data_IF_655018629458
#
_entry.id   IF_655018629458
#
_cell.length_a   1.000
_cell.length_b   1.000
_cell.length_c   1.000
_cell.angle_alpha   90.00
_cell.angle_beta   90.00
_cell.angle_gamma   90.00
#
_symmetry.space_group_name_H-M   'P 1'
#
loop_
_entity.id
_entity.type
_entity.pdbx_description
1 polymer ?
#
# COMPACT_ATOMS: atom_id res chain seq x y z
N UNK A 1 11.31 -0.30 -2.98
CA UNK A 1 10.79 -1.72 -3.93
C UNK A 1 9.39 -0.96 -4.26
N UNK A 2 8.60 -2.16 -4.94
CA UNK A 2 7.53 -1.84 -5.62
C UNK A 2 7.11 -3.19 -4.65
N UNK A 3 5.70 -3.32 -4.56
CA UNK A 3 5.10 -4.32 -3.98
C UNK A 3 3.43 -4.34 -5.05
N UNK A 4 3.44 -5.84 -4.95
CA UNK A 4 2.17 -6.07 -6.35
C UNK A 4 1.59 -6.62 -5.56
N UNK A 5 0.12 -6.45 -5.22
CA UNK A 5 -1.00 -7.26 -4.71
C UNK A 5 -1.64 -7.63 -6.01
N UNK A 6 -1.66 -8.87 -6.45
CA UNK A 6 -2.25 -9.41 -7.60
C UNK A 6 -2.59 -11.10 -7.42
N UNK A 7 -3.43 -11.32 -8.47
CA UNK A 7 -4.23 -13.06 -8.41
C UNK A 7 -2.97 -13.82 -8.90
N UNK A 8 -3.50 -15.09 -8.51
CA UNK A 8 -2.34 -16.16 -9.68
C UNK A 8 -2.23 -15.92 -10.85
N UNK A 9 -3.21 -15.74 -12.00
CA UNK A 9 -3.02 -14.84 -13.21
C UNK A 9 -2.65 -14.35 -13.39
N UNK A 10 -2.39 -13.40 -12.77
CA UNK A 10 -1.57 -11.90 -12.50
C UNK A 10 -0.16 -12.31 -12.68
N UNK A 11 -0.14 -12.70 -11.22
CA UNK A 11 1.43 -13.55 -10.91
C UNK A 11 2.28 -14.53 -12.51
N UNK A 12 1.19 -15.07 -13.18
CA UNK A 12 1.40 -16.18 -13.85
C UNK A 12 1.93 -14.87 -15.28
N UNK A 13 1.56 -14.01 -15.40
CA UNK A 13 1.47 -12.89 -16.83
C UNK A 13 2.46 -12.00 -16.47
N UNK A 14 3.02 -11.80 -15.06
CA UNK A 14 4.11 -11.14 -14.53
C UNK A 14 5.84 -11.89 -14.69
N UNK A 15 5.73 -12.91 -14.15
CA UNK A 15 6.56 -14.40 -14.45
C UNK A 15 6.87 -14.43 -16.02
N UNK A 16 5.47 -14.93 -17.11
CA UNK A 16 6.43 -14.81 -18.21
C UNK A 16 6.60 -13.28 -19.08
N UNK A 17 6.68 -12.57 -18.60
CA UNK A 17 7.02 -11.26 -18.87
C UNK A 17 8.75 -10.99 -18.49
N UNK A 18 9.54 -11.78 -17.76
CA UNK A 18 10.65 -11.88 -17.47
C UNK A 18 11.07 -11.15 -16.71
N UNK A 19 9.90 -10.80 -15.44
CA UNK A 19 10.84 -9.47 -14.84
C UNK A 19 11.26 -10.07 -13.52
N UNK A 20 12.47 -9.87 -12.85
CA UNK A 20 13.44 -10.18 -11.73
C UNK A 20 12.67 -9.72 -10.54
N UNK A 21 11.76 -10.70 -9.95
CA UNK A 21 10.68 -10.12 -8.81
C UNK A 21 10.50 -11.37 -7.86
N UNK A 22 10.38 -11.38 -6.89
CA UNK A 22 9.76 -12.40 -5.68
C UNK A 22 8.48 -12.69 -5.76
N UNK A 23 8.06 -13.76 -6.03
CA UNK A 23 6.85 -14.29 -6.32
C UNK A 23 6.80 -15.32 -4.73
N UNK A 24 5.75 -14.54 -4.26
CA UNK A 24 5.36 -14.96 -2.76
C UNK A 24 4.04 -15.44 -2.53
N UNK A 25 3.52 -16.54 -2.29
CA UNK A 25 2.08 -16.74 -2.39
C UNK A 25 1.75 -17.05 -0.57
N UNK A 26 0.76 -16.00 -0.95
CA UNK A 26 -0.11 -15.87 1.08
C UNK A 26 -1.28 -16.96 0.82
N UNK A 27 -1.34 -18.26 1.06
CA UNK A 27 -2.41 -18.73 1.82
C UNK A 27 -3.20 -18.63 3.23
N UNK A 28 -4.58 -19.23 2.54
CA UNK A 28 -5.15 -19.35 4.49
C UNK A 28 -4.89 -20.78 5.20
N UNK A 29 -5.16 -20.89 5.80
CA UNK A 29 -4.56 -22.34 6.73
C UNK A 29 -4.97 -23.45 6.36
N UNK A 30 -6.49 -23.22 6.09
CA UNK A 30 -7.59 -24.49 5.51
C UNK A 30 -8.30 -23.30 4.71
N UNK A 31 -9.07 -24.41 3.69
CA UNK A 31 -10.40 -24.02 2.82
C UNK A 31 -11.33 -23.64 4.08
N UNK A 32 -11.68 -24.31 4.35
CA UNK A 32 -13.03 -23.89 6.19
C UNK A 32 -12.61 -22.51 6.02
N UNK A 33 -11.36 -22.09 7.04
CA UNK A 33 -10.93 -20.63 7.16
C UNK A 33 -11.46 -19.56 6.21
N UNK A 34 -10.84 -19.51 5.53
CA UNK A 34 -11.24 -18.98 4.16
C UNK A 34 -12.72 -18.88 3.72
N UNK A 35 -13.55 -20.09 4.22
CA UNK A 35 -14.71 -19.68 3.86
C UNK A 35 -15.56 -19.01 5.21
N UNK A 36 -15.26 -19.33 6.44
CA UNK A 36 -15.65 -18.43 7.45
C UNK A 36 -15.32 -17.26 6.82
N UNK A 37 -13.85 -16.74 7.11
CA UNK A 37 -13.55 -15.37 6.79
C UNK A 37 -14.22 -14.45 5.89
N UNK A 38 -14.60 -14.87 4.91
CA UNK A 38 -15.47 -14.73 3.81
C UNK A 38 -16.66 -14.19 4.23
N UNK A 39 -17.46 -15.11 5.07
CA UNK A 39 -18.80 -14.72 5.63
C UNK A 39 -19.08 -13.70 6.68
N UNK A 40 -17.69 -14.28 7.60
CA UNK A 40 -17.85 -12.99 8.54
C UNK A 40 -17.71 -11.66 8.14
N UNK A 41 -16.92 -11.32 7.24
CA UNK A 41 -17.26 -9.93 6.43
C UNK A 41 -18.40 -9.86 6.47
N UNK A 42 -19.52 -10.89 6.28
CA UNK A 42 -20.92 -9.86 5.95
C UNK A 42 -21.15 -9.32 4.58
N UNK A 43 -19.96 -9.03 3.85
CA UNK A 43 -20.47 -7.50 2.74
C UNK A 43 -20.59 -8.05 1.30
N UNK A 44 -20.87 -9.86 1.28
CA UNK A 44 -21.25 -10.46 0.29
C UNK A 44 -22.35 -11.73 0.30
N UNK A 45 -23.09 -11.44 -1.04
CA UNK A 45 -24.53 -12.45 -1.07
C UNK A 45 -23.69 -13.94 -0.96
N UNK A 46 -24.84 -15.09 -0.21
CA UNK A 46 -23.85 -15.95 -0.90
C UNK A 46 -23.91 -16.72 -1.91
N UNK A 47 -24.22 -16.09 -3.28
CA UNK A 47 -24.05 -16.53 -4.37
C UNK A 47 -22.71 -16.13 -4.93
N UNK A 48 -21.89 -14.99 -4.04
CA UNK A 48 -20.67 -14.00 -4.34
C UNK A 48 -19.59 -14.95 -3.73
N UNK A 49 -20.36 -15.14 -2.64
CA UNK A 49 -19.18 -16.07 -1.27
C UNK A 49 -18.34 -17.42 -2.24
N UNK A 50 -19.39 -18.14 -3.11
CA UNK A 50 -19.83 -19.38 -3.66
C UNK A 50 -18.96 -19.46 -4.89
N UNK A 51 -18.94 -17.95 -5.41
CA UNK A 51 -18.02 -17.77 -6.57
C UNK A 51 -16.80 -17.79 -6.43
N UNK A 52 -16.26 -16.74 -5.16
CA UNK A 52 -15.10 -16.74 -4.79
C UNK A 52 -14.62 -17.79 -4.14
N UNK A 53 -15.44 -18.85 -3.53
CA UNK A 53 -14.74 -20.06 -2.98
C UNK A 53 -14.44 -21.14 -4.20
N UNK A 54 -15.14 -21.33 -5.12
CA UNK A 54 -14.72 -22.26 -6.17
C UNK A 54 -13.08 -21.63 -7.18
N UNK A 55 -12.90 -20.15 -7.21
CA UNK A 55 -12.26 -19.22 -8.01
C UNK A 55 -10.90 -19.76 -6.59
N UNK A 56 -11.12 -19.61 -5.31
CA UNK A 56 -9.69 -19.74 -5.08
C UNK A 56 -9.64 -21.16 -4.28
N UNK A 57 -10.39 -21.76 -4.62
CA UNK A 57 -9.74 -23.74 -4.72
C UNK A 57 -8.88 -23.48 -6.12
N UNK A 58 -9.25 -22.86 -7.10
CA UNK A 58 -7.82 -23.25 -8.36
C UNK A 58 -6.85 -22.45 -8.07
N UNK A 59 -6.99 -21.56 -7.41
CA UNK A 59 -5.84 -20.45 -7.04
C UNK A 59 -4.99 -21.48 -6.31
N UNK A 60 -5.36 -22.19 -4.94
CA UNK A 60 -4.74 -22.46 -4.05
C UNK A 60 -4.41 -23.90 -4.76
N UNK A 61 -4.71 -24.50 -4.94
CA UNK A 61 -4.43 -25.80 -6.37
C UNK A 61 -3.16 -24.85 -6.98
N UNK A 62 -3.09 -24.06 -7.95
CA UNK A 62 -2.43 -23.82 -8.62
C UNK A 62 -0.59 -23.13 -8.21
N UNK A 63 -1.56 -21.65 -6.62
CA UNK A 63 -0.31 -21.71 -6.11
C UNK A 63 0.48 -22.69 -5.67
N UNK A 64 0.34 -23.76 -4.88
CA UNK A 64 1.14 -24.75 -3.92
C UNK A 64 1.90 -25.86 -5.32
N UNK A 65 1.20 -25.85 -6.11
CA UNK A 65 1.58 -27.19 -7.45
C UNK A 65 2.27 -26.38 -8.22
N UNK A 66 2.04 -25.32 -9.00
CA UNK A 66 2.89 -25.10 -10.19
C UNK A 66 4.13 -24.32 -10.43
N UNK A 67 4.66 -24.23 -9.34
CA UNK A 67 6.29 -24.16 -9.02
C UNK A 67 6.52 -22.49 -9.50
N UNK A 68 5.31 -21.79 -9.64
CA UNK A 68 5.10 -20.53 -9.86
C UNK A 68 5.71 -19.29 -8.84
N UNK A 69 5.54 -19.79 -7.26
CA UNK A 69 5.91 -18.68 -6.42
C UNK A 69 7.48 -19.92 -5.87
N UNK A 70 7.89 -18.29 -5.47
CA UNK A 70 9.40 -18.81 -4.72
C UNK A 70 9.36 -19.28 -3.18
N UNK A 71 7.98 -18.88 -2.68
CA UNK A 71 8.10 -18.97 -1.39
C UNK A 71 6.20 -19.01 -1.22
N UNK A 72 6.03 -20.00 -0.02
CA UNK A 72 4.55 -19.91 0.36
C UNK A 72 4.51 -19.38 1.88
N UNK A 73 3.40 -18.75 2.06
CA UNK A 73 3.40 -17.88 3.63
C UNK A 73 2.41 -18.54 4.02
N UNK A 74 1.75 -19.34 5.16
CA UNK A 74 0.02 -19.45 5.23
C UNK A 74 -0.02 -18.66 6.45
N UNK A 75 -1.20 -17.72 6.00
CA UNK A 75 -1.96 -16.40 6.92
C UNK A 75 -3.06 -16.65 8.10
N UNK A 76 -2.00 -17.64 9.03
CA UNK A 76 -3.05 -18.36 9.78
C UNK A 76 -3.04 -17.18 11.24
N UNK A 77 -1.99 -16.36 11.42
CA UNK A 77 -1.44 -15.34 12.43
C UNK A 77 -1.08 -13.95 11.46
N UNK A 78 -1.77 -12.94 11.64
CA UNK A 78 -0.78 -11.77 11.09
C UNK A 78 0.51 -11.96 11.13
N UNK A 79 0.60 -11.61 12.89
CA UNK A 79 2.20 -11.04 13.56
C UNK A 79 2.96 -11.88 12.88
N UNK A 80 2.93 -13.55 12.74
CA UNK A 80 4.31 -14.27 12.44
C UNK A 80 3.78 -14.34 10.51
N UNK A 81 3.05 -13.83 10.04
CA UNK A 81 3.23 -14.09 8.69
C UNK A 81 3.77 -13.02 8.13
N UNK A 82 3.68 -11.72 8.91
CA UNK A 82 4.76 -10.60 8.62
C UNK A 82 5.84 -10.51 9.40
N UNK A 83 6.37 -11.06 10.42
CA UNK A 83 7.57 -11.46 10.39
C UNK A 83 8.36 -12.50 9.05
N UNK A 84 7.67 -13.21 9.07
CA UNK A 84 7.78 -14.49 7.96
C UNK A 84 8.20 -13.50 6.54
N UNK A 85 7.53 -12.91 6.37
CA UNK A 85 7.60 -11.41 4.92
C UNK A 85 8.56 -10.82 5.35
N UNK A 86 8.89 -9.90 6.57
CA UNK A 86 10.20 -9.52 6.55
C UNK A 86 11.87 -10.20 6.69
N UNK A 87 11.51 -11.00 6.42
CA UNK A 87 12.71 -11.83 6.99
C UNK A 87 12.77 -12.49 5.41
N UNK A 88 11.90 -13.12 4.78
CA UNK A 88 12.25 -13.09 3.44
C UNK A 88 12.44 -12.08 1.78
N UNK A 89 12.00 -10.65 2.42
CA UNK A 89 12.08 -9.42 2.21
C UNK A 89 14.22 -9.08 2.69
N UNK A 90 14.54 -9.60 3.59
CA UNK A 90 16.01 -8.98 4.01
C UNK A 90 15.44 -8.04 5.19
N UNK A 91 14.82 -7.94 5.45
CA UNK A 91 13.98 -6.49 6.89
C UNK A 91 14.53 -6.89 8.27
N UNK A 92 14.91 -8.32 8.56
CA UNK A 92 15.23 -8.28 9.54
C UNK A 92 16.36 -7.64 10.08
N UNK A 93 15.95 -6.79 10.83
CA UNK A 93 17.02 -5.43 11.96
C UNK A 93 17.64 -6.36 12.70
N UNK A 94 18.97 -6.35 12.93
CA UNK A 94 20.12 -6.95 13.77
C UNK A 94 19.15 -6.69 14.62
N UNK A 95 18.52 -7.79 15.94
CA UNK A 95 18.40 -7.62 17.24
C UNK A 95 19.96 -6.90 18.00
N UNK A 96 20.11 -5.49 17.86
CA UNK A 96 20.48 -4.50 18.23
C UNK A 96 19.94 -3.35 18.69
N UNK A 97 18.68 -2.93 19.57
CA UNK A 97 18.33 -1.50 20.27
C UNK A 97 17.91 -0.71 19.11
N UNK A 98 16.67 -0.80 18.52
CA UNK A 98 15.86 0.06 17.92
C UNK A 98 14.45 -0.63 18.44
N UNK A 99 13.67 -0.48 19.54
CA UNK A 99 12.63 -0.71 20.01
C UNK A 99 11.25 0.07 18.44
N UNK A 100 10.85 -0.47 17.80
CA UNK A 100 9.83 0.08 16.69
C UNK A 100 8.66 0.65 17.84
N UNK A 101 8.52 1.29 18.09
CA UNK A 101 7.27 2.28 19.08
C UNK A 101 6.97 2.96 17.75
N UNK A 102 5.94 2.83 17.15
CA UNK A 102 4.92 3.04 16.09
C UNK A 102 5.34 4.56 16.37
N UNK A 103 5.83 5.36 16.32
CA UNK A 103 5.87 7.21 15.89
C UNK A 103 5.25 7.21 14.78
N UNK A 104 3.95 7.03 15.00
CA UNK A 104 2.78 8.31 14.41
C UNK A 104 3.72 9.21 14.59
N UNK A 105 4.79 9.40 13.96
CA UNK A 105 4.61 11.05 13.57
C UNK A 105 3.64 11.33 13.23
N UNK A 106 2.37 11.67 14.30
CA UNK A 106 1.93 12.70 14.06
C UNK A 106 2.61 13.59 13.56
N UNK A 107 2.40 13.93 12.48
CA UNK A 107 3.03 15.42 11.79
C UNK A 107 2.09 16.15 12.37
N UNK A 108 2.80 16.90 13.68
CA UNK A 108 2.65 17.62 14.73
C UNK A 108 3.39 18.61 13.62
N UNK A 109 2.68 19.50 12.45
CA UNK A 109 2.75 20.48 12.32
C UNK A 109 3.36 21.99 12.98
N UNK A 110 4.12 21.69 13.33
CA UNK A 110 4.72 22.14 14.45
C UNK A 110 5.53 23.82 14.02
N UNK A 111 4.56 24.69 13.00
CA UNK A 111 5.22 25.50 12.29
C UNK A 111 4.01 26.33 11.87
N UNK A 112 4.01 27.36 11.48
CA UNK A 112 2.99 28.41 10.54
C UNK A 112 2.52 27.45 9.74
N UNK A 113 1.34 26.51 9.02
CA UNK A 113 0.91 26.00 8.08
C UNK A 113 0.11 26.83 7.44
N UNK A 114 -0.25 26.90 6.25
CA UNK A 114 -1.63 27.78 5.59
C UNK A 114 -1.79 26.61 4.46
N UNK A 115 -3.30 26.44 4.24
CA UNK A 115 -3.76 26.04 3.80
C UNK A 115 -4.42 27.02 2.67
N UNK A 116 -3.94 26.53 0.96
CA UNK A 116 -5.26 27.11 0.39
C UNK A 116 -5.45 26.24 -0.54
N UNK A 117 -7.21 26.66 -1.52
CA UNK A 117 -7.97 26.01 -2.20
C UNK A 117 -7.60 26.47 -3.89
N UNK A 118 -7.22 26.22 -4.32
CA UNK A 118 -7.33 26.87 -5.95
C UNK A 118 -7.96 25.38 -7.13
N UNK A 119 -9.20 25.86 -6.99
CA UNK A 119 -10.29 24.97 -7.82
C UNK A 119 -10.38 23.46 -7.14
N UNK A 120 -9.72 22.70 -8.11
CA UNK A 120 -9.45 20.78 -7.78
C UNK A 120 -7.93 20.98 -6.98
N UNK A 121 -7.25 21.79 -6.92
CA UNK A 121 -5.86 21.68 -6.03
C UNK A 121 -6.27 22.43 -4.59
N UNK A 122 -5.20 21.56 -3.49
CA UNK A 122 -4.93 22.37 -2.49
C UNK A 122 -3.43 21.78 -2.18
N UNK A 123 -2.97 23.73 -1.89
CA UNK A 123 -1.84 23.65 -1.54
C UNK A 123 -1.54 23.71 -0.07
N UNK A 124 -0.44 23.30 0.89
CA UNK A 124 -0.24 22.94 1.94
C UNK A 124 1.26 23.51 2.26
N UNK A 125 1.38 24.80 2.46
CA UNK A 125 2.50 25.44 2.85
C UNK A 125 3.08 25.03 4.85
N UNK A 126 4.32 24.26 4.37
CA UNK A 126 4.48 23.63 5.89
C UNK A 126 6.06 24.53 5.90
N UNK A 127 6.02 25.73 6.88
CA UNK A 127 7.73 26.07 7.66
C UNK A 127 7.91 25.15 8.77
N UNK A 128 9.26 24.37 9.01
CA UNK A 128 9.78 23.73 10.05
C UNK A 128 10.65 24.59 10.01
N UNK A 129 11.10 24.60 11.51
CA UNK A 129 12.57 25.24 11.91
C UNK A 129 13.19 24.57 12.79
N UNK A 130 14.41 23.86 12.04
CA UNK A 130 15.25 22.50 12.74
C UNK A 130 16.29 23.51 12.65
N UNK A 131 17.02 23.47 14.33
CA UNK A 131 18.45 23.66 14.18
C UNK A 131 18.94 25.06 13.76
N UNK A 132 17.87 26.21 13.15
CA UNK A 132 18.27 27.18 13.48
C UNK A 132 17.67 27.72 11.87
N UNK A 133 17.88 26.44 11.05
CA UNK A 133 17.18 26.49 8.99
C UNK A 133 16.15 26.57 9.32
N UNK A 134 15.58 28.01 9.07
CA UNK A 134 14.00 27.83 8.11
C UNK A 134 13.51 26.80 6.67
N UNK A 135 12.99 25.79 6.85
CA UNK A 135 12.87 25.06 5.43
C UNK A 135 11.31 25.35 5.80
N UNK A 136 10.90 25.79 4.27
CA UNK A 136 9.73 25.85 3.75
C UNK A 136 9.29 24.20 2.37
N UNK A 137 8.37 23.34 2.77
CA UNK A 137 7.86 22.53 2.33
C UNK A 137 6.16 22.82 1.40
N UNK A 138 6.06 22.88 0.45
CA UNK A 138 5.10 23.04 -0.49
C UNK A 138 4.48 21.95 -0.49
N UNK A 139 3.16 21.11 -0.36
CA UNK A 139 2.87 20.41 -0.79
C UNK A 139 1.43 20.81 -1.72
N UNK A 140 1.11 19.91 -3.01
CA UNK A 140 0.21 20.06 -4.06
C UNK A 140 -0.69 18.77 -4.01
N UNK A 141 -1.70 18.88 -3.57
CA UNK A 141 -2.41 17.38 -3.57
C UNK A 141 -3.65 17.72 -4.91
N UNK A 142 -3.61 17.38 -5.99
CA UNK A 142 -4.42 17.54 -7.05
C UNK A 142 -5.54 16.68 -7.52
N UNK A 143 -6.86 17.10 -7.38
CA UNK A 143 -8.29 16.23 -7.06
C UNK A 143 -8.67 16.04 -8.85
N UNK A 144 -7.95 16.66 -9.86
CA UNK A 144 -8.62 17.12 -10.80
C UNK A 144 -8.74 15.95 -11.50
N UNK A 145 -7.94 13.99 -11.31
CA UNK A 145 -8.14 13.51 -11.54
C UNK A 145 -9.30 12.37 -10.89
N UNK A 146 -9.86 12.89 -9.65
CA UNK A 146 -10.65 12.09 -9.23
C UNK A 146 -12.17 11.60 -9.88
N UNK A 147 -12.09 10.16 -9.81
CA UNK A 147 -13.31 9.46 -10.40
C UNK A 147 -13.98 8.87 -9.09
N UNK A 148 -15.06 8.92 -9.58
CA UNK A 148 -16.23 8.46 -8.06
C UNK A 148 -15.40 6.65 -8.18
N UNK A 149 -15.75 6.41 -6.79
CA UNK A 149 -14.95 5.19 -6.19
C UNK A 149 -16.18 4.55 -5.05
N UNK A 150 -15.51 3.59 -5.13
CA UNK A 150 -16.72 2.84 -4.05
C UNK A 150 -16.41 3.50 -2.54
N UNK A 151 -17.31 3.86 -1.23
CA UNK A 151 -17.07 4.31 -0.17
C UNK A 151 -15.89 3.85 0.39
N UNK A 152 -15.08 5.08 0.99
CA UNK A 152 -13.48 4.78 1.32
C UNK A 152 -12.73 4.59 0.65
N UNK A 153 -12.74 4.43 -1.25
CA UNK A 153 -11.76 4.08 -2.17
C UNK A 153 -11.68 5.55 -2.60
N UNK A 154 -11.05 6.72 -2.67
CA UNK A 154 -10.80 7.49 -3.71
C UNK A 154 -9.72 7.22 -4.57
N UNK A 155 -10.00 7.10 -5.95
CA UNK A 155 -8.99 7.24 -7.06
C UNK A 155 -8.90 8.25 -7.26
N UNK A 156 -7.71 8.60 -7.90
CA UNK A 156 -6.88 9.98 -8.88
C UNK A 156 -7.03 11.37 -7.79
N UNK A 157 -6.74 11.44 -6.61
CA UNK A 157 -5.90 11.97 -5.52
C UNK A 157 -4.61 11.82 -6.19
N UNK A 158 -3.76 12.72 -6.69
CA UNK A 158 -1.85 12.77 -7.29
C UNK A 158 -1.94 14.16 -5.52
N UNK A 159 -0.53 13.51 -5.10
CA UNK A 159 0.21 14.56 -3.99
C UNK A 159 1.63 14.50 -4.57
N UNK A 160 1.77 16.16 -4.79
CA UNK A 160 3.24 16.44 -4.98
C UNK A 160 4.09 17.04 -3.43
N UNK A 161 5.02 17.28 -3.48
CA UNK A 161 6.15 17.65 -3.23
C UNK A 161 6.52 19.11 -3.92
N UNK A 162 6.81 20.50 -3.99
CA UNK A 162 7.12 21.48 -4.63
C UNK A 162 8.35 22.06 -3.74
N UNK A 163 9.41 22.01 -4.67
CA UNK A 163 10.52 22.71 -4.34
C UNK A 163 9.82 24.58 -4.42
N UNK A 164 9.98 25.50 -3.33
CA UNK A 164 9.42 26.52 -2.89
C UNK A 164 10.57 27.54 -4.02
N UNK A 165 11.67 27.00 -4.75
CA UNK A 165 12.45 27.58 -5.09
C UNK A 165 12.33 27.62 -6.61
N UNK A 166 11.38 26.51 -7.62
CA UNK A 166 10.50 26.71 -8.85
C UNK A 166 9.92 27.74 -8.86
N UNK A 167 9.13 28.14 -7.72
CA UNK A 167 7.95 29.15 -8.15
C UNK A 167 8.09 30.39 -8.39
N UNK A 168 9.38 30.80 -8.46
CA UNK A 168 10.28 32.04 -9.43
C UNK A 168 9.96 32.37 -10.70
N UNK A 169 9.58 31.52 -11.82
CA UNK A 169 9.82 31.76 -13.17
C UNK A 169 8.62 31.88 -13.81
N UNK A 170 7.52 32.37 -13.23
CA UNK A 170 6.42 32.55 -14.18
C UNK A 170 4.91 33.60 -13.38
N UNK A 171 5.70 34.74 -13.19
CA UNK A 171 5.18 35.97 -13.02
C UNK A 171 5.81 36.92 -14.02
N UNK A 172 6.35 36.73 -15.09
CA UNK A 172 6.79 38.30 -15.82
C UNK A 172 6.54 37.66 -17.55
N UNK A 173 5.32 37.41 -17.97
CA UNK A 173 4.99 38.12 -19.04
C UNK A 173 3.50 38.00 -19.57
#
# INVERSE_FOLDING_TARGET
RYILDIDVQGARSVRANSLDAIFIFICPPSFEELEQRLRARGTETEEQVQKRLRNARAELEEGKSSGLFNHILVNDNLEKCYESLKELLGLKQSTEGILYKPSLEDCHLNGSHSISKMDQKVLISCGTMELGKASKKLFMIDASSLKGGAPVRTRGLNMYSIDPSNCLNSSNR
#
